data_IF_725367381390
#
_entry.id   IF_725367381390
#
_cell.length_a   1.000
_cell.length_b   1.000
_cell.length_c   1.000
_cell.angle_alpha   90.00
_cell.angle_beta   90.00
_cell.angle_gamma   90.00
#
_symmetry.space_group_name_H-M   'P 1'
#
loop_
_entity.id
_entity.type
_entity.pdbx_description
1 polymer ?
#
# COMPACT_ATOMS: atom_id res chain seq x y z
N UNK A 1 16.54 -6.08 -19.15
CA UNK A 1 17.68 -7.14 -19.35
C UNK A 1 18.61 -7.17 -18.03
N UNK A 2 17.86 -8.42 -17.35
CA UNK A 2 18.76 -8.72 -15.95
C UNK A 2 20.43 -8.23 -16.32
N UNK A 3 20.79 -7.31 -15.07
CA UNK A 3 22.60 -7.70 -15.27
C UNK A 3 22.75 -9.12 -14.84
N UNK A 4 24.33 -9.17 -15.54
CA UNK A 4 24.82 -10.47 -15.01
C UNK A 4 24.25 -11.88 -15.91
N UNK A 5 23.77 -11.57 -17.58
CA UNK A 5 23.33 -12.81 -18.28
C UNK A 5 23.96 -14.21 -17.96
N UNK A 6 25.21 -13.99 -18.42
CA UNK A 6 26.46 -14.88 -18.43
C UNK A 6 25.96 -15.98 -16.94
N UNK A 7 26.23 -14.80 -15.92
CA UNK A 7 25.76 -16.37 -14.47
C UNK A 7 24.20 -16.67 -14.44
N UNK A 8 23.78 -16.22 -14.96
CA UNK A 8 22.01 -16.86 -15.03
C UNK A 8 21.96 -18.04 -16.03
N UNK A 9 23.28 -17.73 -17.29
CA UNK A 9 22.67 -18.78 -18.25
C UNK A 9 23.98 -19.96 -17.48
N UNK A 10 24.77 -19.89 -16.90
CA UNK A 10 25.87 -20.96 -16.16
C UNK A 10 24.85 -21.59 -15.37
N UNK A 11 24.02 -20.35 -14.46
CA UNK A 11 23.32 -21.41 -13.47
C UNK A 11 21.93 -22.05 -14.33
N UNK A 12 21.29 -21.74 -15.25
CA UNK A 12 20.65 -22.84 -16.20
C UNK A 12 21.29 -23.89 -16.64
N UNK A 13 22.59 -23.95 -16.76
CA UNK A 13 23.42 -25.17 -17.32
C UNK A 13 23.52 -26.45 -16.30
N UNK A 14 23.91 -25.78 -14.94
CA UNK A 14 23.78 -26.72 -13.81
C UNK A 14 22.97 -26.71 -13.40
N UNK A 15 21.61 -26.41 -13.68
CA UNK A 15 20.30 -26.45 -13.09
C UNK A 15 19.77 -28.02 -14.00
N UNK A 16 20.22 -27.99 -15.31
CA UNK A 16 20.14 -28.91 -16.47
C UNK A 16 20.85 -30.09 -16.11
N UNK A 17 21.84 -29.83 -15.72
CA UNK A 17 22.72 -30.78 -15.66
C UNK A 17 22.97 -31.73 -14.26
N UNK A 18 22.37 -30.73 -13.15
CA UNK A 18 22.23 -31.66 -11.75
C UNK A 18 21.51 -31.94 -11.59
N UNK A 19 20.15 -30.57 -12.09
CA UNK A 19 19.00 -30.61 -11.61
C UNK A 19 18.84 -29.70 -9.93
N UNK A 20 17.30 -29.58 -9.84
CA UNK A 20 17.21 -28.90 -8.45
C UNK A 20 16.29 -29.62 -7.23
N UNK A 21 17.00 -29.25 -6.28
CA UNK A 21 16.48 -29.87 -4.63
C UNK A 21 15.29 -29.58 -4.56
N UNK A 22 14.75 -28.34 -4.74
CA UNK A 22 13.51 -27.09 -3.98
C UNK A 22 12.84 -26.88 -5.36
N UNK A 23 11.69 -27.06 -5.47
CA UNK A 23 10.44 -26.47 -7.09
C UNK A 23 10.09 -25.37 -6.41
N UNK A 24 10.02 -24.92 -5.35
CA UNK A 24 9.45 -23.68 -5.05
C UNK A 24 10.43 -23.06 -4.06
N UNK A 25 11.26 -21.91 -4.56
CA UNK A 25 12.34 -20.78 -4.01
C UNK A 25 11.75 -19.74 -3.26
N UNK A 26 11.01 -18.90 -4.49
CA UNK A 26 11.05 -17.56 -4.09
C UNK A 26 9.24 -17.24 -4.28
N UNK A 27 8.85 -16.74 -2.81
CA UNK A 27 6.99 -16.51 -2.83
C UNK A 27 7.58 -14.95 -2.12
N UNK A 28 6.23 -14.19 -2.74
CA UNK A 28 6.07 -13.02 -1.83
C UNK A 28 5.13 -12.35 -0.52
N UNK A 29 5.63 -12.59 0.56
CA UNK A 29 4.37 -12.89 2.02
C UNK A 29 4.02 -11.44 2.31
N UNK A 30 3.39 -11.61 2.65
CA UNK A 30 2.39 -10.32 3.63
C UNK A 30 2.97 -9.37 4.57
N UNK A 31 3.75 -10.27 5.19
CA UNK A 31 4.67 -9.33 6.06
C UNK A 31 4.14 -8.49 7.37
N UNK A 32 3.43 -9.14 7.51
CA UNK A 32 2.53 -7.94 8.82
C UNK A 32 3.13 -8.06 10.02
N UNK A 33 3.13 -9.33 10.98
CA UNK A 33 4.04 -9.23 11.92
C UNK A 33 5.36 -8.88 12.17
N UNK A 34 6.23 -10.03 11.19
CA UNK A 34 7.79 -9.66 10.59
C UNK A 34 8.33 -8.50 10.40
N UNK A 35 7.44 -7.13 9.54
CA UNK A 35 7.56 -6.27 9.50
C UNK A 35 7.81 -5.15 10.52
N UNK A 36 6.49 -5.39 11.12
CA UNK A 36 6.24 -4.93 12.57
C UNK A 36 7.63 -4.56 13.28
N UNK A 37 7.94 -5.94 13.93
CA UNK A 37 8.65 -6.86 15.15
C UNK A 37 10.49 -6.08 14.32
N UNK A 38 10.29 -6.02 12.59
CA UNK A 38 11.83 -5.06 12.22
C UNK A 38 11.80 -3.83 11.73
N UNK A 39 10.85 -3.39 12.20
CA UNK A 39 10.37 -1.57 12.18
C UNK A 39 10.57 -1.11 10.97
N UNK A 40 9.95 -1.89 9.81
CA UNK A 40 9.47 -1.59 8.37
C UNK A 40 8.19 -1.95 7.87
N UNK A 41 7.92 -1.43 6.75
CA UNK A 41 6.60 -1.66 6.27
C UNK A 41 6.22 -2.88 5.99
N UNK A 42 4.61 -3.27 6.14
CA UNK A 42 4.92 -4.90 5.27
C UNK A 42 4.60 -4.39 3.95
N UNK A 43 4.10 -5.58 3.37
CA UNK A 43 3.81 -6.07 2.10
C UNK A 43 4.56 -4.86 0.81
N UNK A 44 4.42 -4.84 -0.03
CA UNK A 44 4.90 -4.46 -1.52
C UNK A 44 4.02 -3.46 -1.87
N UNK A 45 3.20 -3.19 -1.69
CA UNK A 45 2.46 -2.46 -1.64
C UNK A 45 1.82 -0.83 -1.05
N UNK A 46 1.52 0.24 -1.49
CA UNK A 46 1.26 1.38 -1.12
C UNK A 46 0.95 1.70 0.66
N UNK A 47 1.30 2.20 1.51
CA UNK A 47 0.38 2.54 3.01
C UNK A 47 -1.30 2.57 2.33
N UNK A 48 -1.73 2.27 3.23
CA UNK A 48 -3.91 2.68 3.42
C UNK A 48 -3.53 3.73 3.58
N UNK A 49 -2.66 4.55 4.86
CA UNK A 49 -2.88 5.90 5.11
C UNK A 49 -1.57 6.27 5.93
N UNK A 50 -1.18 7.19 5.74
CA UNK A 50 -0.02 8.22 6.02
C UNK A 50 0.16 8.31 7.52
N UNK A 51 -1.23 8.39 8.10
CA UNK A 51 -1.33 8.57 9.86
C UNK A 51 -2.47 7.36 10.13
N UNK A 52 -2.45 6.46 11.30
CA UNK A 52 -3.39 5.51 11.32
C UNK A 52 -3.01 5.21 12.88
N UNK A 53 -4.31 4.91 13.58
CA UNK A 53 -4.64 4.34 14.62
C UNK A 53 -4.00 2.92 14.64
N UNK A 54 -3.36 2.50 14.92
CA UNK A 54 -3.15 1.34 15.38
C UNK A 54 -3.70 0.15 16.78
N UNK A 55 -4.50 -0.33 16.67
CA UNK A 55 -5.27 -0.65 17.56
C UNK A 55 -4.51 -2.36 18.03
N UNK A 56 -4.03 -2.44 19.20
CA UNK A 56 -3.35 -4.05 20.26
C UNK A 56 -4.03 -4.08 20.95
N UNK A 57 -3.59 -5.21 21.62
CA UNK A 57 -4.49 -5.86 22.91
C UNK A 57 -3.52 -5.56 24.01
N UNK A 58 -2.32 -4.39 23.61
CA UNK A 58 -1.74 -3.88 24.47
C UNK A 58 -1.98 -2.38 24.76
N UNK A 59 -2.75 -1.94 23.81
CA UNK A 59 -3.60 -0.36 23.65
C UNK A 59 -3.14 -0.21 22.36
N UNK A 60 -3.35 1.64 21.99
CA UNK A 60 -3.44 2.68 21.39
C UNK A 60 -2.27 2.72 20.46
N UNK A 61 -2.28 2.70 19.67
CA UNK A 61 -0.60 3.61 18.80
C UNK A 61 -1.09 4.25 17.76
N UNK A 62 -0.83 5.57 17.55
CA UNK A 62 -0.54 6.33 16.84
C UNK A 62 0.75 6.21 15.64
N UNK A 63 0.24 5.51 14.47
CA UNK A 63 1.63 5.27 13.86
C UNK A 63 1.17 6.63 12.56
N UNK A 64 2.70 6.60 12.22
CA UNK A 64 3.08 8.09 11.35
C UNK A 64 3.92 7.22 10.19
N UNK A 65 3.87 7.92 8.66
CA UNK A 65 5.07 7.72 8.08
C UNK A 65 6.41 8.52 8.38
N UNK A 66 7.03 7.55 9.09
CA UNK A 66 8.49 8.51 9.30
C UNK A 66 9.17 8.96 7.95
N UNK A 67 8.93 8.34 7.32
CA UNK A 67 9.88 9.11 6.04
C UNK A 67 9.34 10.36 5.54
N UNK A 68 7.63 10.32 5.61
CA UNK A 68 6.77 11.31 5.29
C UNK A 68 7.39 12.98 6.03
N UNK A 69 7.14 12.05 7.61
CA UNK A 69 7.78 12.87 8.32
C UNK A 69 8.82 13.63 8.55
N UNK A 70 9.52 13.00 7.99
CA UNK A 70 11.54 13.48 7.99
C UNK A 70 11.30 14.38 6.68
N UNK A 71 10.89 14.14 5.96
CA UNK A 71 10.76 15.40 4.61
C UNK A 71 9.97 16.68 5.46
N UNK A 72 8.85 16.54 5.99
CA UNK A 72 7.71 17.89 6.41
C UNK A 72 8.85 18.52 7.18
N UNK A 73 9.71 17.53 8.18
CA UNK A 73 10.29 18.27 9.33
C UNK A 73 11.54 18.98 8.57
N UNK A 74 12.09 18.88 7.24
CA UNK A 74 13.19 19.03 6.74
C UNK A 74 12.63 20.74 6.12
N UNK A 75 11.60 20.52 5.42
CA UNK A 75 10.98 21.35 4.69
C UNK A 75 10.42 22.62 6.01
N UNK A 76 10.49 22.41 7.47
CA UNK A 76 9.43 23.03 8.42
C UNK A 76 8.27 22.84 7.86
N UNK A 77 7.21 21.83 7.27
CA UNK A 77 6.27 21.94 7.41
C UNK A 77 5.75 21.18 8.19
N UNK A 78 6.16 20.41 9.34
CA UNK A 78 5.71 19.57 10.22
C UNK A 78 5.01 20.69 11.52
N UNK A 79 4.03 21.20 11.30
CA UNK A 79 3.52 21.72 12.51
C UNK A 79 2.27 21.32 12.81
N UNK A 80 1.71 22.06 13.38
CA UNK A 80 0.64 21.52 14.64
C UNK A 80 -0.90 21.48 13.14
N UNK A 81 -1.18 22.81 12.53
CA UNK A 81 -1.60 22.48 11.25
C UNK A 81 -1.89 21.97 10.34
N UNK A 82 -0.75 21.44 9.98
CA UNK A 82 -0.36 19.84 8.61
C UNK A 82 -0.16 19.26 9.11
N UNK A 83 -0.35 18.55 10.55
CA UNK A 83 -0.61 17.44 11.63
C UNK A 83 -2.63 17.21 11.38
N UNK A 84 -2.84 18.56 11.85
CA UNK A 84 -4.33 18.22 11.76
C UNK A 84 -5.13 18.39 10.60
N UNK A 85 -4.90 18.90 9.50
CA UNK A 85 -4.82 19.08 7.99
C UNK A 85 -5.18 17.17 7.48
N UNK A 86 -3.66 16.95 7.74
CA UNK A 86 -3.54 15.04 7.97
C UNK A 86 -4.71 14.41 8.57
N UNK A 87 -5.36 14.22 9.79
CA UNK A 87 -5.83 13.74 10.75
C UNK A 87 -7.02 13.82 9.51
N UNK A 88 -7.21 15.45 9.64
CA UNK A 88 -8.77 15.42 9.07
C UNK A 88 -8.86 14.36 7.64
N UNK A 89 -7.53 14.80 6.37
CA UNK A 89 -7.62 13.96 5.58
C UNK A 89 -7.75 12.46 5.27
N UNK A 90 -7.52 12.00 6.87
CA UNK A 90 -7.66 10.40 6.83
C UNK A 90 -6.43 10.18 6.93
N UNK A 91 -5.03 10.42 6.74
CA UNK A 91 -3.84 10.31 6.50
C UNK A 91 -3.38 10.63 5.17
N UNK A 92 -4.35 10.87 4.60
CA UNK A 92 -3.95 11.35 3.13
C UNK A 92 -3.31 13.15 3.00
N UNK A 93 -2.15 13.36 1.88
CA UNK A 93 -1.81 14.65 2.28
C UNK A 93 -2.14 15.19 0.84
N UNK A 94 -2.97 14.79 0.19
CA UNK A 94 -3.34 15.38 -1.18
C UNK A 94 -4.12 16.64 -0.63
N UNK A 95 -3.97 17.42 -1.89
CA UNK A 95 -4.87 18.69 -1.62
C UNK A 95 -4.67 19.93 -0.45
N UNK A 96 -3.64 19.27 0.38
CA UNK A 96 -2.80 20.47 1.35
C UNK A 96 -2.12 21.20 1.05
N UNK A 97 -2.33 22.50 0.77
CA UNK A 97 -2.34 23.53 -0.26
C UNK A 97 -0.37 23.63 0.51
N UNK A 98 0.56 23.49 1.65
CA UNK A 98 1.32 23.74 2.32
C UNK A 98 2.33 22.70 1.45
N UNK A 99 2.15 21.87 1.31
CA UNK A 99 2.50 20.62 0.62
C UNK A 99 2.53 20.68 -0.16
N UNK A 100 4.27 20.47 -1.17
CA UNK A 100 4.66 20.13 -2.07
C UNK A 100 4.10 19.69 -3.00
N UNK A 101 3.92 19.65 -4.06
CA UNK A 101 3.22 18.41 -5.78
C UNK A 101 3.81 17.84 -5.41
N UNK A 102 4.92 17.57 -5.43
CA UNK A 102 6.38 16.49 -5.77
C UNK A 102 6.48 15.71 -4.43
N UNK A 103 5.83 15.63 -3.27
CA UNK A 103 5.67 15.20 -2.03
C UNK A 103 4.22 14.74 -1.48
N UNK A 104 3.34 15.18 -2.20
CA UNK A 104 1.91 14.61 -2.37
C UNK A 104 1.95 13.81 -3.62
N UNK A 105 2.76 13.24 -4.44
CA UNK A 105 2.95 12.41 -5.62
C UNK A 105 3.72 11.64 -5.39
N UNK A 106 4.25 11.48 -4.61
CA UNK A 106 5.29 10.47 -3.47
C UNK A 106 5.00 9.21 -2.56
N UNK A 107 3.95 10.41 -1.78
CA UNK A 107 3.14 9.33 -0.43
C UNK A 107 1.71 9.56 -0.80
N UNK A 108 1.28 9.39 -1.80
CA UNK A 108 -0.30 8.92 -2.32
C UNK A 108 -0.62 7.79 -1.04
N UNK A 109 -1.59 7.44 -0.65
CA UNK A 109 -2.09 6.65 0.08
C UNK A 109 -2.97 5.20 -1.38
N UNK A 110 -2.83 4.19 -0.84
CA UNK A 110 -3.69 3.08 -1.33
C UNK A 110 -4.62 3.33 -2.41
N UNK A 111 -5.41 3.88 -1.95
CA UNK A 111 -6.93 4.76 -2.00
C UNK A 111 -6.64 5.40 -3.14
N UNK A 112 -5.49 6.35 -3.18
CA UNK A 112 -5.23 7.43 -4.64
C UNK A 112 -5.26 6.95 -5.64
N UNK A 113 -4.51 5.68 -5.57
CA UNK A 113 -3.34 5.02 -6.93
C UNK A 113 -4.71 4.24 -7.88
N UNK A 114 -4.44 4.02 -8.82
CA UNK A 114 -5.66 3.20 -9.98
C UNK A 114 -4.45 1.84 -9.52
N UNK A 115 -5.73 0.48 -9.44
CA UNK A 115 -5.41 -0.56 -8.88
C UNK A 115 -4.63 -1.28 -10.17
N UNK A 116 -4.64 -0.92 -11.27
CA UNK A 116 -3.98 -1.02 -12.52
C UNK A 116 -2.44 -0.97 -12.57
N UNK A 117 -1.47 0.28 -11.92
CA UNK A 117 -1.01 0.25 -11.31
C UNK A 117 0.00 -0.51 -10.68
N UNK A 118 -1.23 -1.59 -9.69
CA UNK A 118 -0.32 -2.66 -8.39
C UNK A 118 -0.17 -3.80 -9.32
N UNK A 119 -1.47 -4.13 -10.06
CA UNK A 119 -1.36 -5.14 -10.93
C UNK A 119 -0.23 -5.32 -11.71
N UNK A 120 0.18 -4.06 -12.74
CA UNK A 120 0.97 -3.79 -14.01
C UNK A 120 2.37 -4.38 -12.70
N UNK A 121 2.25 -4.05 -11.91
CA UNK A 121 4.01 -4.02 -10.66
C UNK A 121 4.05 -5.78 -10.59
N UNK A 122 2.43 -6.15 -9.87
CA UNK A 122 2.49 -7.61 -9.45
C UNK A 122 2.62 -8.52 -11.13
N UNK A 123 2.51 -8.28 -12.09
CA UNK A 123 2.74 -9.01 -13.40
C UNK A 123 4.25 -8.81 -13.40
N UNK A 124 4.79 -8.11 -13.41
CA UNK A 124 5.92 -7.62 -13.63
C UNK A 124 6.81 -8.33 -12.61
N UNK A 125 6.83 -8.39 -11.26
CA UNK A 125 7.38 -8.82 -10.69
C UNK A 125 7.32 -10.50 -10.61
N UNK A 126 5.95 -11.37 -10.87
CA UNK A 126 5.79 -12.59 -10.85
C UNK A 126 6.31 -13.14 -12.29
N UNK A 127 7.40 -12.77 -12.89
CA UNK A 127 8.44 -13.49 -13.71
C UNK A 127 9.79 -13.47 -12.94
N UNK A 128 10.13 -13.24 -11.91
CA UNK A 128 11.25 -13.75 -10.89
C UNK A 128 10.60 -14.29 -9.46
N UNK A 129 9.62 -14.78 -9.22
CA UNK A 129 9.07 -15.51 -8.33
C UNK A 129 8.44 -16.87 -9.23
N UNK A 130 8.43 -17.97 -8.07
CA UNK A 130 7.76 -19.01 -8.81
C UNK A 130 7.01 -19.73 -8.07
N UNK A 131 6.17 -19.12 -6.97
CA UNK A 131 5.15 -19.00 -6.22
C UNK A 131 4.35 -17.55 -6.40
N UNK A 132 3.18 -17.66 -5.53
CA UNK A 132 2.42 -16.70 -5.66
C UNK A 132 2.91 -15.26 -5.16
N UNK A 133 2.41 -14.04 -5.18
CA UNK A 133 2.93 -12.75 -4.64
C UNK A 133 1.60 -12.88 -3.67
N UNK A 134 1.59 -12.47 -2.40
CA UNK A 134 0.58 -11.61 -1.79
C UNK A 134 0.04 -10.47 -2.40
N UNK A 135 -0.68 -10.06 -3.07
CA UNK A 135 -1.24 -8.57 -3.44
C UNK A 135 -2.75 -8.35 -2.88
N UNK A 136 -2.58 -7.35 -1.92
CA UNK A 136 -3.62 -6.83 -1.94
C UNK A 136 -4.41 -5.72 -2.62
N UNK A 137 -5.57 -5.76 -3.11
CA UNK A 137 -6.12 -4.76 -4.26
C UNK A 137 -6.69 -4.20 -2.71
N UNK A 138 -7.17 -2.38 -3.79
CA UNK A 138 -8.35 -1.71 -2.72
C UNK A 138 -9.06 -0.95 -3.78
N UNK A 139 -10.44 -0.73 -3.07
CA UNK A 139 -11.46 -0.65 -3.57
C UNK A 139 -12.41 0.50 -2.77
N UNK A 140 -12.43 1.58 -2.32
CA UNK A 140 -13.11 2.54 -1.77
C UNK A 140 -14.71 2.16 -1.73
N UNK A 141 -15.09 2.09 -2.71
CA UNK A 141 -16.76 1.22 -2.65
C UNK A 141 -17.02 0.37 -3.74
N UNK A 142 -16.78 -0.98 -3.27
CA UNK A 142 -16.64 -1.89 -4.16
C UNK A 142 -18.35 -2.20 -5.07
N UNK A 143 -17.92 -2.49 -6.54
CA UNK A 143 -19.25 -3.07 -7.14
C UNK A 143 -18.51 -3.91 -7.97
N UNK A 144 -19.94 -4.57 -8.31
CA UNK A 144 -20.17 -5.99 -9.15
C UNK A 144 -18.85 -5.83 -10.49
N UNK A 145 -19.35 -4.85 -11.46
CA UNK A 145 -18.87 -3.90 -12.16
C UNK A 145 -17.43 -4.00 -12.66
N UNK A 146 -16.66 -3.41 -11.61
CA UNK A 146 -15.59 -2.69 -11.03
C UNK A 146 -14.57 -3.88 -10.74
N UNK A 147 -15.48 -4.89 -9.93
CA UNK A 147 -14.40 -5.79 -9.20
C UNK A 147 -14.39 -7.08 -10.34
N UNK A 148 -15.58 -7.22 -10.66
CA UNK A 148 -14.79 -8.19 -12.41
C UNK A 148 -13.98 -7.71 -13.01
N UNK A 149 -14.11 -6.04 -13.34
CA UNK A 149 -13.54 -5.66 -14.58
C UNK A 149 -11.81 -6.01 -13.76
N UNK A 150 -11.39 -5.38 -12.65
CA UNK A 150 -10.30 -5.71 -11.68
C UNK A 150 -9.67 -6.88 -12.30
N UNK A 151 -10.33 -8.00 -11.37
CA UNK A 151 -9.89 -9.37 -11.19
C UNK A 151 -9.67 -10.35 -13.12
N UNK A 152 -10.86 -9.42 -13.53
CA UNK A 152 -10.41 -10.36 -15.29
C UNK A 152 -8.96 -9.21 -15.69
N UNK A 153 -8.62 -8.17 -14.98
CA UNK A 153 -7.31 -7.46 -15.75
C UNK A 153 -6.35 -8.47 -15.07
N UNK A 154 -6.19 -8.65 -13.94
CA UNK A 154 -5.28 -9.18 -13.12
C UNK A 154 -4.75 -10.61 -13.49
N UNK A 155 -6.04 -11.31 -14.15
CA UNK A 155 -5.91 -12.59 -14.92
C UNK A 155 -5.38 -12.60 -16.21
N UNK A 156 -5.84 -11.61 -17.14
CA UNK A 156 -5.43 -11.19 -18.60
C UNK A 156 -3.49 -10.61 -18.14
N UNK A 157 -3.31 -9.99 -17.38
CA UNK A 157 -1.52 -9.91 -16.67
C UNK A 157 -1.15 -11.04 -16.26
N UNK A 158 -1.68 -11.92 -16.42
CA UNK A 158 -0.98 -13.62 -15.92
C UNK A 158 -0.70 -13.52 -14.12
N UNK A 159 -1.18 -12.84 -13.58
CA UNK A 159 -1.53 -12.76 -12.12
C UNK A 159 -2.06 -14.17 -11.46
N UNK A 160 -1.30 -14.99 -10.52
CA UNK A 160 -1.30 -16.61 -10.12
C UNK A 160 -2.54 -16.38 -9.17
N UNK A 161 -2.34 -15.39 -7.94
CA UNK A 161 -3.59 -15.24 -7.29
C UNK A 161 -3.74 -13.26 -6.75
N UNK A 162 -4.66 -12.97 -6.21
CA UNK A 162 -4.80 -12.08 -5.47
C UNK A 162 -4.83 -12.43 -3.52
N UNK A 163 -4.83 -11.38 -3.13
CA UNK A 163 -5.22 -12.07 -1.57
C UNK A 163 -6.18 -11.26 -0.78
N UNK A 164 -6.24 -9.96 -0.05
CA UNK A 164 -7.12 -9.37 0.20
C UNK A 164 -7.36 -8.42 -0.82
N UNK A 165 -8.92 -7.98 -0.90
CA UNK A 165 -9.95 -7.34 -1.42
C UNK A 165 -10.32 -5.91 -0.11
N UNK A 166 -9.38 -4.87 -0.12
CA UNK A 166 -9.79 -4.07 0.99
C UNK A 166 -10.62 -2.94 0.07
N UNK A 167 -11.70 -2.58 1.43
CA UNK A 167 -13.17 -1.63 0.98
C UNK A 167 -12.91 -0.61 2.17
N UNK A 168 -13.08 0.64 1.89
CA UNK A 168 -13.57 1.51 2.95
C UNK A 168 -14.93 1.18 4.01
N UNK A 169 -15.13 1.35 5.47
CA UNK A 169 -16.93 0.80 5.85
C UNK A 169 -17.60 2.12 5.30
N UNK A 170 -18.71 1.48 4.85
CA UNK A 170 -19.62 2.53 4.28
C UNK A 170 -20.06 3.96 5.41
N UNK A 171 -20.06 3.29 6.77
CA UNK A 171 -20.25 4.36 7.80
C UNK A 171 -18.28 4.99 7.92
N UNK A 172 -18.76 6.34 7.71
CA UNK A 172 -17.42 7.26 8.65
C UNK A 172 -17.90 7.13 9.95
N UNK A 173 -17.00 7.11 10.93
CA UNK A 173 -17.31 7.61 11.99
C UNK A 173 -16.86 8.79 12.29
N UNK A 174 -18.09 9.49 12.82
CA UNK A 174 -17.97 11.14 13.14
C UNK A 174 -16.78 11.71 14.34
N UNK A 175 -15.79 12.52 13.53
CA UNK A 175 -14.89 12.93 13.64
C UNK A 175 -14.53 13.93 15.57
N UNK A 176 -15.14 13.46 15.87
CA UNK A 176 -15.73 14.36 17.19
C UNK A 176 -14.60 14.85 18.28
N UNK A 177 -13.51 14.77 17.79
CA UNK A 177 -12.06 15.80 18.45
C UNK A 177 -11.30 16.49 17.78
N UNK A 178 -11.88 17.35 17.27
CA UNK A 178 -10.84 18.70 17.31
C UNK A 178 -12.07 19.95 17.67
N UNK A 179 -11.26 21.02 18.66
CA UNK A 179 -11.71 22.09 18.99
C UNK A 179 -12.25 22.94 18.14
N UNK A 180 -12.99 22.99 18.88
CA UNK A 180 -14.31 24.63 17.84
C UNK A 180 -14.03 25.18 16.68
N UNK A 181 -15.04 23.98 15.60
CA UNK A 181 -15.43 24.70 14.82
C UNK A 181 -16.80 23.50 14.33
N UNK A 182 -17.67 23.92 14.81
CA UNK A 182 -18.83 22.84 14.33
C UNK A 182 -19.11 23.50 12.91
N UNK A 183 -18.91 22.55 12.56
CA UNK A 183 -19.95 22.48 11.37
C UNK A 183 -20.86 21.27 10.81
N UNK A 184 -21.97 21.78 11.39
CA UNK A 184 -23.09 20.56 11.30
C UNK A 184 -23.42 20.14 9.83
N UNK A 185 -23.34 18.55 10.29
CA UNK A 185 -23.58 17.91 9.55
C UNK A 185 -25.12 17.99 8.27
N UNK A 186 -25.05 17.91 7.01
CA UNK A 186 -26.42 18.30 6.46
C UNK A 186 -27.82 16.65 6.72
N UNK A 187 -28.21 17.38 7.57
CA UNK A 187 -30.01 16.04 7.51
C UNK A 187 -29.74 15.28 6.27
N UNK A 188 -29.91 13.90 6.73
CA UNK A 188 -30.84 12.51 5.39
C UNK A 188 -32.25 13.56 5.05
N UNK A 189 -32.20 13.63 4.07
CA UNK A 189 -33.76 13.32 3.34
C UNK A 189 -34.39 12.66 3.31
#
# INVERSE_FOLDING_TARGET
>A
VPEHVERWDALRECIKTHGQRNSLLVAIAPTATIASIADCYECVEPQVSNLFKRETLSGDFLQVNRYLVDKLKKLGLWTPETRDAIKLAEGSIQGIAQIPDTLQQVYRTAWELPMRSLIDMAADRGAFIDQSASLNLFMESPNIGAMSSMYMYAWKKGIKTTYYLRSRPATRIAKTTLGNAITEAPKPA
#
